data_IF_883908891693
#
_entry.id   IF_883908891693
#
_cell.length_a   1.000
_cell.length_b   1.000
_cell.length_c   1.000
_cell.angle_alpha   90.00
_cell.angle_beta   90.00
_cell.angle_gamma   90.00
#
_symmetry.space_group_name_H-M   'P 1'
#
loop_
_entity.id
_entity.type
_entity.pdbx_description
1 polymer ?
#
# COMPACT_ATOMS: atom_id res chain seq x y z
N UNK A 1 -5.07 13.15 10.22
CA UNK A 1 -3.61 13.82 9.97
C UNK A 1 -3.97 13.89 8.55
N UNK A 2 -3.16 14.65 8.35
CA UNK A 2 -3.31 15.14 6.58
C UNK A 2 -1.80 15.07 6.04
N UNK A 3 -1.86 13.83 4.97
CA UNK A 3 -0.49 13.68 4.32
C UNK A 3 -0.11 14.79 3.52
N UNK A 4 1.06 15.76 3.89
CA UNK A 4 1.31 16.27 2.33
C UNK A 4 2.43 15.73 1.51
N UNK A 5 2.46 16.37 0.43
CA UNK A 5 3.87 15.73 -0.78
C UNK A 5 4.73 15.36 -0.07
N UNK A 6 5.26 16.73 0.43
CA UNK A 6 6.75 16.45 1.20
C UNK A 6 6.92 15.06 2.37
N UNK A 7 5.55 14.76 2.63
CA UNK A 7 5.95 14.14 3.86
C UNK A 7 5.84 12.69 2.87
N UNK A 8 4.80 12.84 2.04
CA UNK A 8 5.26 11.74 1.29
C UNK A 8 6.31 10.96 0.34
N UNK A 9 7.19 12.28 -0.04
CA UNK A 9 8.11 12.24 -0.54
C UNK A 9 9.40 11.13 0.45
N UNK A 10 9.42 11.63 1.91
CA UNK A 10 10.08 11.56 2.75
C UNK A 10 9.98 10.07 3.24
N UNK A 11 8.96 9.01 2.33
CA UNK A 11 8.44 7.88 3.10
C UNK A 11 9.50 7.02 2.32
N UNK A 12 10.03 5.21 2.68
CA UNK A 12 11.24 4.78 2.03
C UNK A 12 10.44 4.11 1.53
N UNK A 13 10.82 3.59 0.10
CA UNK A 13 10.16 3.21 -1.39
C UNK A 13 9.43 2.18 -0.76
N UNK A 14 9.93 0.81 0.31
CA UNK A 14 9.57 -0.06 0.17
C UNK A 14 8.06 0.03 1.13
N UNK A 15 7.86 0.80 2.18
CA UNK A 15 7.22 1.25 3.13
C UNK A 15 5.84 1.97 1.48
N UNK A 16 6.22 2.59 0.83
CA UNK A 16 5.16 3.11 -0.24
C UNK A 16 4.49 1.61 -1.08
N UNK A 17 5.47 0.96 -1.24
CA UNK A 17 5.13 -0.45 -2.11
C UNK A 17 4.57 -1.19 -1.44
N UNK A 18 4.92 -1.56 0.01
CA UNK A 18 4.44 -2.14 0.71
C UNK A 18 2.68 -1.67 1.03
N UNK A 19 2.39 -0.30 1.38
CA UNK A 19 0.96 0.38 1.47
C UNK A 19 0.43 0.11 -0.05
N UNK A 20 0.76 0.11 -0.95
CA UNK A 20 0.54 -0.31 -2.45
C UNK A 20 -0.50 -1.70 -2.66
N UNK A 21 0.32 -2.86 -1.88
CA UNK A 21 0.09 -4.13 -1.74
C UNK A 21 -1.47 -3.83 -0.92
N UNK A 22 -1.68 -3.17 -0.04
CA UNK A 22 -3.01 -3.01 0.51
C UNK A 22 -3.94 -1.95 -0.06
N UNK A 23 -3.66 -1.28 -0.98
CA UNK A 23 -4.87 -0.87 -1.94
C UNK A 23 -5.95 -1.45 -2.23
N UNK A 24 -5.94 -2.96 -2.67
CA UNK A 24 -6.83 -3.64 -3.17
C UNK A 24 -8.22 -3.65 -1.96
N UNK A 25 -7.49 -3.92 -1.18
CA UNK A 25 -8.55 -3.43 0.51
C UNK A 25 -9.68 -1.91 0.42
N UNK A 26 -9.03 -0.80 -0.36
CA UNK A 26 -9.81 0.34 0.11
C UNK A 26 -10.70 0.46 -1.68
N UNK A 27 -10.52 -0.20 -2.39
CA UNK A 27 -11.30 -0.09 -3.61
C UNK A 27 -12.57 0.05 -3.24
N UNK A 28 -12.67 1.38 -3.67
CA UNK A 28 -14.52 1.62 -2.93
C UNK A 28 -15.15 2.33 -4.12
N UNK A 29 -14.84 2.24 -5.38
CA UNK A 29 -15.19 2.43 -6.53
C UNK A 29 -16.85 1.81 -6.54
N UNK A 30 -16.80 1.27 -6.26
CA UNK A 30 -18.37 0.58 -6.23
C UNK A 30 -18.80 0.46 -4.94
N UNK A 31 -20.05 1.21 -4.11
CA UNK A 31 -20.58 1.11 -2.53
C UNK A 31 -21.35 -0.33 -2.90
N UNK A 32 -21.79 -1.13 -3.43
CA UNK A 32 -22.65 -2.33 -3.92
C UNK A 32 -22.30 -3.28 -4.29
N UNK A 33 -20.55 -3.45 -4.71
CA UNK A 33 -20.00 -4.61 -5.34
C UNK A 33 -18.79 -5.08 -4.41
N UNK A 34 -18.98 -5.41 -3.45
CA UNK A 34 -18.28 -5.88 -2.54
C UNK A 34 -16.40 -6.85 -2.94
N UNK A 35 -15.58 -6.11 -3.76
CA UNK A 35 -14.16 -6.66 -3.42
C UNK A 35 -13.71 -6.57 -2.16
N UNK A 36 -14.63 -6.48 -0.73
CA UNK A 36 -13.85 -6.81 0.28
C UNK A 36 -12.87 -7.56 0.47
N UNK A 37 -11.55 -7.77 -0.58
CA UNK A 37 -10.45 -8.37 0.33
C UNK A 37 -10.63 -8.29 1.70
N UNK A 38 -10.80 -8.32 2.52
CA UNK A 38 -10.84 -7.94 4.39
C UNK A 38 -9.52 -7.72 4.94
N UNK A 39 -8.38 -8.19 4.21
CA UNK A 39 -6.84 -7.98 4.28
C UNK A 39 -5.84 -8.75 3.31
N UNK A 40 -4.76 -8.53 3.27
CA UNK A 40 -4.01 -9.21 2.49
C UNK A 40 -2.74 -9.94 3.10
N UNK A 41 -2.92 -11.29 3.04
CA UNK A 41 -2.24 -12.32 3.85
C UNK A 41 -0.41 -11.84 3.53
N UNK A 42 0.34 -12.12 4.32
CA UNK A 42 1.66 -12.00 4.74
C UNK A 42 2.56 -12.35 3.19
N UNK A 43 2.14 -13.81 3.05
CA UNK A 43 2.52 -13.87 1.57
C UNK A 43 2.68 -13.35 0.07
N UNK A 44 2.21 -12.57 0.42
CA UNK A 44 1.49 -11.68 -0.70
C UNK A 44 2.40 -10.76 -0.74
N UNK A 45 2.42 -10.10 0.36
CA UNK A 45 3.83 -9.00 0.16
C UNK A 45 5.45 -9.27 0.51
N UNK A 46 5.74 -11.07 0.79
CA UNK A 46 6.74 -11.05 0.72
C UNK A 46 7.15 -11.79 -0.90
N UNK A 47 5.91 -11.74 -1.34
CA UNK A 47 5.84 -12.13 -3.35
C UNK A 47 6.27 -10.60 -3.94
N UNK A 48 5.91 -9.86 -3.54
CA UNK A 48 5.41 -8.61 -3.98
C UNK A 48 6.87 -7.70 -3.58
N UNK A 49 7.77 -7.79 -2.48
CA UNK A 49 8.75 -7.22 -2.13
C UNK A 49 9.52 -7.67 -2.53
N UNK A 50 9.52 -9.04 -2.71
CA UNK A 50 10.69 -10.19 -2.91
C UNK A 50 11.17 -9.45 -4.25
N UNK A 51 9.88 -9.48 -5.15
CA UNK A 51 10.03 -9.15 -6.80
C UNK A 51 10.61 -7.91 -7.01
N UNK A 52 10.06 -6.70 -6.18
CA UNK A 52 10.62 -5.58 -6.52
C UNK A 52 12.37 -4.94 -5.79
N UNK A 53 12.00 -5.52 -4.87
CA UNK A 53 13.11 -5.10 -3.69
C UNK A 53 14.16 -5.93 -2.81
N UNK A 54 14.01 -7.08 -3.94
CA UNK A 54 15.06 -8.35 -3.17
C UNK A 54 14.74 -8.70 -1.80
N UNK A 55 13.52 -8.04 -1.53
CA UNK A 55 13.48 -8.61 0.55
C UNK A 55 13.16 -10.25 0.17
N UNK A 56 13.73 -10.60 1.34
CA UNK A 56 13.70 -11.88 2.14
C UNK A 56 12.59 -11.80 3.08
N UNK A 57 11.56 -12.66 3.55
CA UNK A 57 10.52 -12.71 4.80
C UNK A 57 10.69 -12.03 5.97
N UNK A 58 12.36 -12.30 6.61
CA UNK A 58 12.37 -11.35 7.47
C UNK A 58 12.29 -10.06 7.46
N UNK A 59 12.73 -9.68 6.56
CA UNK A 59 12.79 -7.94 5.93
C UNK A 59 11.55 -7.56 6.14
N UNK A 60 10.76 -8.63 5.13
CA UNK A 60 9.43 -8.22 4.82
C UNK A 60 8.82 -8.09 5.91
N UNK A 61 8.87 -8.92 7.22
CA UNK A 61 8.67 -8.96 8.37
C UNK A 61 8.77 -7.86 9.30
N UNK A 62 9.95 -7.45 9.04
CA UNK A 62 10.06 -6.16 9.63
C UNK A 62 9.58 -5.06 9.54
N UNK A 63 9.42 -4.75 7.65
CA UNK A 63 8.99 -3.98 7.68
C UNK A 63 7.68 -3.76 8.24
N UNK A 64 6.62 -4.84 8.25
CA UNK A 64 5.14 -4.97 8.20
C UNK A 64 5.08 -4.22 10.10
N UNK A 65 6.37 -5.18 10.79
CA UNK A 65 6.04 -4.75 12.37
C UNK A 65 6.55 -3.16 12.38
N UNK A 66 7.30 -2.56 11.56
CA UNK A 66 7.70 -0.76 11.84
C UNK A 66 6.49 -0.28 11.17
N UNK A 67 6.05 -0.78 9.93
CA UNK A 67 4.08 -0.21 9.76
C UNK A 67 3.27 -0.38 10.36
N UNK A 68 3.17 -1.29 11.69
CA UNK A 68 2.35 -1.88 12.90
C UNK A 68 2.73 -0.76 14.16
N UNK A 69 3.73 -0.49 14.34
CA UNK A 69 3.99 0.39 15.46
C UNK A 69 3.76 1.57 15.11
N UNK A 70 4.35 2.86 13.72
CA UNK A 70 3.60 3.41 13.50
C UNK A 70 2.18 3.62 12.87
N UNK A 71 1.65 2.20 12.96
CA UNK A 71 0.14 2.55 13.61
C UNK A 71 -0.86 2.66 11.95
N UNK A 72 0.04 2.46 11.25
CA UNK A 72 -0.51 2.30 9.55
C UNK A 72 -1.26 0.89 9.13
N UNK A 73 -1.01 0.10 9.55
CA UNK A 73 -1.30 -1.52 8.98
C UNK A 73 -1.56 -1.99 10.77
N UNK A 74 -2.40 -2.86 10.46
CA UNK A 74 -2.80 -4.11 11.53
C UNK A 74 -2.20 -5.06 10.99
N UNK A 75 -2.18 -6.46 11.85
CA UNK A 75 -1.91 -7.31 11.36
C UNK A 75 -2.68 -8.34 12.86
N UNK A 76 -3.79 -9.70 11.73
CA UNK A 76 -4.18 -10.44 12.90
C UNK A 76 -3.33 -11.60 13.17
N UNK A 77 -3.65 -12.49 13.90
CA UNK A 77 -3.41 -13.75 14.67
C UNK A 77 -2.78 -14.79 12.85
N UNK A 78 -3.44 -14.92 12.12
CA UNK A 78 -3.01 -15.62 10.82
C UNK A 78 -2.40 -14.87 9.60
N UNK A 79 -1.54 -13.54 9.65
CA UNK A 79 -0.73 -12.98 9.27
C UNK A 79 -1.72 -12.40 8.59
N UNK A 80 -2.49 -12.08 8.78
CA UNK A 80 -3.48 -11.17 7.35
C UNK A 80 -3.41 -9.60 7.87
N UNK A 81 -2.99 -8.70 6.66
CA UNK A 81 -2.61 -7.11 6.99
C UNK A 81 -3.78 -6.67 6.66
N UNK A 82 -4.07 -5.71 7.40
CA UNK A 82 -5.25 -4.49 6.79
C UNK A 82 -4.85 -2.97 7.29
N UNK A 83 -5.15 -2.15 6.47
CA UNK A 83 -4.75 -0.86 6.73
C UNK A 83 -5.56 -0.09 7.88
N UNK A 84 -5.03 0.35 8.64
CA UNK A 84 -5.36 1.02 9.62
C UNK A 84 -6.25 2.34 8.90
N UNK A 85 -7.24 2.91 9.73
CA UNK A 85 -7.45 4.55 9.26
C UNK A 85 -6.32 5.52 8.70
N UNK A 86 -5.49 5.26 9.63
CA UNK A 86 -4.11 6.27 9.31
C UNK A 86 -3.54 5.63 8.19
N UNK A 87 -3.33 4.27 7.62
CA UNK A 87 -2.48 3.95 6.82
C UNK A 87 -3.67 3.82 5.28
N UNK A 88 -5.30 4.24 5.37
CA UNK A 88 -6.07 4.33 4.33
C UNK A 88 -5.89 5.38 4.26
N UNK A 89 -6.08 6.60 4.72
CA UNK A 89 -5.52 7.84 4.53
C UNK A 89 -4.16 8.08 4.03
N UNK A 90 -2.85 7.28 4.30
CA UNK A 90 -1.97 7.01 3.40
C UNK A 90 -1.59 6.33 2.70
N UNK A 91 -2.62 5.74 2.25
CA UNK A 91 -2.74 5.06 0.70
C UNK A 91 -3.53 5.94 -0.40
N UNK A 92 -4.27 6.81 0.24
CA UNK A 92 -5.00 7.65 -0.63
C UNK A 92 -3.95 8.78 -1.23
N UNK A 93 -3.46 9.15 0.03
CA UNK A 93 -2.60 10.39 -0.39
C UNK A 93 -1.34 9.78 -1.43
N UNK A 94 -0.99 8.46 -1.38
CA UNK A 94 -0.05 8.04 -2.23
C UNK A 94 -0.55 7.91 -3.68
N UNK A 95 -2.35 7.93 -3.66
CA UNK A 95 -3.03 7.51 -5.38
C UNK A 95 -3.15 8.94 -5.45
N UNK A 96 -3.47 9.72 -4.34
CA UNK A 96 -3.53 11.53 -5.24
C UNK A 96 -1.93 12.27 -5.59
N UNK A 97 -1.15 11.83 -5.00
CA UNK A 97 0.02 11.73 -5.06
C UNK A 97 1.03 10.91 -6.63
N UNK A 98 0.41 9.97 -6.80
CA UNK A 98 0.15 9.38 -8.46
C UNK A 98 -0.15 9.85 -9.40
N UNK A 99 -1.09 11.06 -9.49
CA UNK A 99 -2.02 11.24 -10.04
C UNK A 99 -1.35 13.18 -10.26
N UNK A 100 -0.44 13.27 -9.57
CA UNK A 100 0.44 14.22 -9.56
C UNK A 100 2.23 13.87 -10.51
N UNK A 101 2.55 12.72 -10.24
CA UNK A 101 3.74 12.04 -10.97
C UNK A 101 3.40 11.33 -12.36
N UNK A 102 1.82 11.52 -12.30
CA UNK A 102 1.41 10.36 -13.56
C UNK A 102 1.08 10.91 -14.55
N UNK A 103 1.43 12.52 -15.37
CA UNK A 103 1.09 12.97 -16.64
C UNK A 103 2.16 11.85 -17.21
N UNK A 104 2.48 10.76 -17.50
CA UNK A 104 3.53 10.42 -17.98
C UNK A 104 3.21 8.71 -18.65
N UNK A 105 2.05 8.97 -19.51
CA UNK A 105 1.58 7.72 -20.35
C UNK A 105 1.06 9.13 -20.95
N UNK A 106 1.33 8.73 -22.63
CA UNK A 106 0.59 9.38 -23.35
C UNK A 106 -0.12 8.37 -24.06
N UNK A 107 -1.70 8.37 -24.06
CA UNK A 107 -2.15 6.98 -24.89
C UNK A 107 -1.55 6.90 -26.21
N UNK A 108 -0.66 5.67 -25.98
CA UNK A 108 -0.89 5.32 -27.81
C UNK A 108 -2.01 5.64 -28.71
N UNK A 109 -1.67 6.19 -29.63
CA UNK A 109 -2.73 6.14 -30.43
C UNK A 109 -3.31 5.33 -31.33
N UNK A 110 -4.93 5.20 -31.14
CA UNK A 110 -6.08 4.00 -31.18
C UNK A 110 -5.38 3.96 -33.01
N UNK A 111 -5.03 2.76 -33.29
CA UNK A 111 -5.18 2.06 -34.62
C UNK A 111 -6.45 1.30 -35.15
#
# INVERSE_FOLDING_TARGET
>A
MTWTLEKLETIPEVYRDFMTVLKPVIDSRDPSAILKITGIPFSRFVNALSFRHDYDAEQVWEVAQQLKQQGLVDGDAHGIYTPTAKGESLIRALEGAGDLAGHRVPTLPQL
#
